data_IF_041072121110
#
_entry.id   IF_041072121110
#
_cell.length_a   1.000
_cell.length_b   1.000
_cell.length_c   1.000
_cell.angle_alpha   90.00
_cell.angle_beta   90.00
_cell.angle_gamma   90.00
#
_symmetry.space_group_name_H-M   'P 1'
#
loop_
_entity.id
_entity.type
_entity.pdbx_description
1 polymer ?
#
# COMPACT_ATOMS: atom_id res chain seq x y z
N UNK A 1 11.67 8.39 -19.69
CA UNK A 1 11.03 9.69 -18.62
C UNK A 1 10.85 8.91 -16.76
N UNK A 2 11.52 8.80 -16.01
CA UNK A 2 11.50 7.99 -15.10
C UNK A 2 9.93 9.19 -14.23
N UNK A 3 9.16 7.77 -14.45
CA UNK A 3 7.73 8.35 -13.72
C UNK A 3 7.74 8.62 -12.67
N UNK A 4 6.72 9.78 -12.06
CA UNK A 4 6.91 10.19 -10.78
C UNK A 4 6.18 9.48 -9.85
N UNK A 5 7.31 8.32 -8.80
CA UNK A 5 6.56 7.29 -7.77
C UNK A 5 6.03 8.44 -6.78
N UNK A 6 6.35 9.41 -6.31
CA UNK A 6 6.58 10.33 -5.21
C UNK A 6 5.08 10.24 -4.66
N UNK A 7 3.79 10.28 -5.54
CA UNK A 7 2.27 10.14 -5.27
C UNK A 7 1.85 8.94 -5.60
N UNK A 8 2.50 7.72 -6.00
CA UNK A 8 2.19 6.58 -6.04
C UNK A 8 1.53 5.69 -4.44
N UNK A 9 0.53 4.96 -4.97
CA UNK A 9 -0.26 4.47 -3.81
C UNK A 9 0.59 3.87 -2.41
N UNK A 10 1.46 3.33 -3.03
CA UNK A 10 2.36 2.93 -2.41
C UNK A 10 3.51 3.45 -1.13
N UNK A 11 3.95 4.76 -1.73
CA UNK A 11 4.78 5.36 -1.01
C UNK A 11 3.81 6.07 -0.08
N UNK A 12 2.70 6.78 -0.83
CA UNK A 12 1.47 7.71 0.31
C UNK A 12 1.02 6.38 1.36
N UNK A 13 0.96 5.29 1.65
CA UNK A 13 0.85 4.50 2.15
C UNK A 13 1.65 3.96 3.36
N UNK A 14 2.74 3.84 3.06
CA UNK A 14 3.80 3.98 3.68
C UNK A 14 3.88 5.23 4.88
N UNK A 15 3.85 6.48 4.49
CA UNK A 15 3.80 8.02 5.28
C UNK A 15 2.51 7.52 6.28
N UNK A 16 1.62 7.28 5.94
CA UNK A 16 0.07 7.28 6.69
C UNK A 16 0.70 5.49 7.81
N UNK A 17 1.06 4.81 7.47
CA UNK A 17 1.46 3.57 8.26
C UNK A 17 3.05 4.03 9.46
N UNK A 18 3.62 5.38 9.14
CA UNK A 18 4.36 6.26 10.48
C UNK A 18 3.33 6.34 11.49
N UNK A 19 3.77 5.12 12.68
CA UNK A 19 3.55 6.01 14.17
C UNK A 19 4.80 6.51 14.93
N UNK A 20 4.33 7.81 15.09
CA UNK A 20 5.67 8.85 15.61
C UNK A 20 7.22 7.93 14.58
N UNK A 21 7.01 8.24 13.71
CA UNK A 21 8.53 7.64 12.92
C UNK A 21 8.53 6.30 12.66
N UNK A 22 7.64 5.17 13.30
CA UNK A 22 8.25 3.85 13.46
C UNK A 22 7.49 3.20 11.95
N UNK A 23 7.39 2.04 11.68
CA UNK A 23 7.13 1.32 10.76
C UNK A 23 7.20 0.37 11.66
N UNK A 24 5.31 -0.40 11.20
CA UNK A 24 5.03 -1.86 12.20
C UNK A 24 5.95 -3.06 11.65
N UNK A 25 6.26 -3.93 12.07
CA UNK A 25 6.76 -5.42 11.90
C UNK A 25 5.56 -6.42 11.90
N UNK A 26 5.04 -5.99 10.68
CA UNK A 26 3.62 -7.31 10.98
C UNK A 26 3.15 -7.86 9.03
N UNK A 27 3.26 -8.70 9.45
CA UNK A 27 2.64 -9.46 8.23
C UNK A 27 1.87 -9.42 7.09
N UNK A 28 0.73 -8.17 7.78
CA UNK A 28 -0.52 -7.58 6.84
C UNK A 28 -0.08 -6.36 6.29
N UNK A 29 1.12 -5.89 7.23
CA UNK A 29 1.57 -4.76 6.67
C UNK A 29 2.60 -4.81 5.13
N UNK A 30 3.30 -6.26 5.15
CA UNK A 30 3.62 -6.35 3.98
C UNK A 30 2.66 -6.85 3.05
N UNK A 31 2.05 -7.45 2.96
CA UNK A 31 1.02 -7.91 2.20
C UNK A 31 0.57 -6.46 1.76
N UNK A 32 -0.14 -5.90 2.59
CA UNK A 32 -1.00 -4.58 1.96
C UNK A 32 0.21 -3.75 1.29
N UNK A 33 1.52 -3.89 1.86
CA UNK A 33 2.80 -2.82 0.64
C UNK A 33 2.75 -3.83 -0.92
N UNK A 34 2.68 -4.95 -0.73
CA UNK A 34 2.57 -5.68 -2.29
C UNK A 34 1.68 -5.63 -2.92
N UNK A 35 0.20 -5.48 -1.92
CA UNK A 35 -0.55 -4.92 -2.78
C UNK A 35 -0.88 -3.18 -3.29
N UNK A 36 -0.58 -2.43 -2.50
CA UNK A 36 -0.62 -1.34 -2.93
C UNK A 36 0.66 -0.89 -4.16
N UNK A 37 1.80 -2.06 -4.20
CA UNK A 37 2.66 -1.66 -5.51
C UNK A 37 2.33 -2.42 -6.94
N UNK A 38 1.23 -3.46 -6.35
CA UNK A 38 0.71 -3.86 -7.85
C UNK A 38 -0.70 -2.98 -8.30
N UNK A 39 -0.91 -2.46 -7.26
CA UNK A 39 -2.52 -1.12 -7.80
C UNK A 39 -1.14 -0.38 -8.43
N UNK A 40 0.02 0.63 -7.80
CA UNK A 40 0.55 1.21 -8.55
C UNK A 40 1.15 0.97 -9.94
N UNK A 41 1.69 -0.47 -9.97
CA UNK A 41 1.71 -1.14 -11.49
C UNK A 41 0.68 -1.52 -12.40
N UNK A 42 -0.52 -1.31 -12.02
CA UNK A 42 -1.59 -1.80 -12.81
C UNK A 42 -1.99 -0.37 -13.56
N UNK A 43 -2.09 1.17 -12.45
CA UNK A 43 -2.02 2.30 -12.51
C UNK A 43 -1.50 2.58 -13.82
N UNK A 44 -0.07 2.65 -13.84
CA UNK A 44 0.42 2.68 -14.77
C UNK A 44 0.42 1.79 -16.27
N UNK A 45 -0.31 1.11 -16.31
CA UNK A 45 -0.01 0.04 -17.48
C UNK A 45 0.77 -1.20 -17.56
N UNK A 46 0.98 -1.45 -16.19
CA UNK A 46 2.42 -2.09 -16.54
C UNK A 46 2.11 -3.89 -15.84
N UNK A 47 0.54 -3.78 -15.55
CA UNK A 47 0.13 -4.95 -14.62
C UNK A 47 -1.46 -4.94 -15.34
N UNK A 48 -1.66 -5.51 -16.17
CA UNK A 48 -2.74 -6.23 -16.73
C UNK A 48 -3.45 -7.57 -16.07
N UNK A 49 -4.56 -7.80 -15.75
CA UNK A 49 -5.09 -8.93 -15.41
C UNK A 49 -6.10 -9.27 -16.44
N UNK A 50 -6.05 -10.69 -17.15
CA UNK A 50 -6.65 -11.26 -17.96
C UNK A 50 -7.44 -12.72 -17.11
N UNK A 51 -8.46 -12.92 -18.31
CA UNK A 51 -9.34 -14.37 -17.69
C UNK A 51 -8.04 -15.36 -17.51
N UNK A 52 -6.82 -15.70 -18.33
CA UNK A 52 -5.88 -16.47 -18.02
C UNK A 52 -4.68 -16.24 -17.66
N UNK A 53 -4.59 -15.08 -17.46
CA UNK A 53 -2.70 -14.71 -17.19
C UNK A 53 -2.92 -13.43 -16.42
N UNK A 54 -1.77 -13.46 -15.60
CA UNK A 54 -1.50 -12.05 -15.24
C UNK A 54 -0.44 -11.44 -16.15
N UNK A 55 -0.29 -10.39 -16.85
CA UNK A 55 0.44 -9.80 -17.69
C UNK A 55 1.31 -8.74 -17.12
N UNK A 56 2.64 -9.14 -16.63
CA UNK A 56 3.21 -7.61 -16.41
C UNK A 56 4.87 -7.51 -17.07
N UNK A 57 4.38 -6.56 -17.56
CA UNK A 57 5.39 -5.45 -17.85
C UNK A 57 6.74 -4.83 -17.14
N UNK A 58 7.71 -5.98 -17.75
CA UNK A 58 9.17 -6.38 -17.14
C UNK A 58 10.77 -4.81 -17.06
N UNK A 59 9.75 -3.88 -18.23
CA UNK A 59 10.73 -3.21 -18.30
C UNK A 59 11.33 -2.44 -17.00
N UNK A 60 12.30 -1.81 -16.62
CA UNK A 60 13.18 -1.26 -15.70
C UNK A 60 12.30 -0.21 -15.42
N UNK A 61 11.58 0.24 -13.60
CA UNK A 61 10.46 1.26 -13.60
C UNK A 61 11.40 2.19 -13.24
N UNK A 62 12.69 2.22 -12.68
CA UNK A 62 13.17 3.15 -11.58
C UNK A 62 12.77 3.61 -10.59
N UNK A 63 11.80 2.18 -10.20
CA UNK A 63 11.49 2.56 -8.87
C UNK A 63 11.88 0.79 -8.26
N UNK A 64 13.20 0.68 -7.21
CA UNK A 64 13.28 -0.67 -6.93
C UNK A 64 12.52 -1.60 -6.20
N UNK A 65 11.60 -0.93 -5.39
CA UNK A 65 10.32 -1.95 -4.92
C UNK A 65 9.38 -2.48 -6.10
N UNK A 66 8.88 -1.81 -6.91
CA UNK A 66 8.09 -2.77 -7.67
C UNK A 66 8.95 -3.38 -8.62
N UNK A 67 10.39 -3.06 -9.38
CA UNK A 67 11.00 -4.00 -9.48
C UNK A 67 11.34 -5.41 -9.01
N UNK A 68 11.65 -5.05 -7.87
CA UNK A 68 12.07 -6.10 -7.12
C UNK A 68 10.57 -7.30 -6.55
N UNK A 69 9.13 -6.49 -6.82
CA UNK A 69 8.15 -7.19 -6.23
C UNK A 69 7.81 -8.43 -7.73
N UNK A 70 8.22 -7.78 -9.17
CA UNK A 70 8.02 -8.74 -10.29
C UNK A 70 9.07 -9.24 -11.08
N UNK A 71 10.29 -8.90 -10.30
CA UNK A 71 11.26 -9.55 -11.10
C UNK A 71 11.52 -11.61 -10.77
N UNK A 72 11.01 -11.89 -9.72
CA UNK A 72 10.63 -13.71 -9.37
C UNK A 72 10.09 -14.16 -10.43
N UNK A 73 9.03 -13.28 -11.06
CA UNK A 73 7.53 -14.07 -11.51
C UNK A 73 7.18 -14.93 -10.64
N UNK A 74 5.46 -14.52 -10.94
CA UNK A 74 4.22 -15.50 -9.61
C UNK A 74 3.33 -15.95 -11.11
N UNK A 75 3.06 -17.12 -10.84
CA UNK A 75 1.87 -17.49 -11.29
C UNK A 75 0.65 -17.00 -11.10
N UNK A 76 0.63 -16.47 -10.09
CA UNK A 76 -0.54 -15.65 -9.67
C UNK A 76 -0.43 -13.64 -8.70
N UNK A 77 -1.10 -13.17 -9.06
CA UNK A 77 -1.55 -12.12 -8.13
C UNK A 77 -1.44 -11.70 -6.46
N UNK A 78 -2.80 -13.49 -6.48
CA UNK A 78 -2.16 -14.05 -5.00
C UNK A 78 -1.10 -14.33 -4.53
N UNK A 79 0.05 -15.03 -5.22
CA UNK A 79 1.49 -15.27 -4.69
C UNK A 79 2.40 -14.03 -4.34
N UNK A 80 1.98 -13.16 -5.63
CA UNK A 80 2.74 -11.74 -5.40
C UNK A 80 2.80 -11.47 -4.09
N UNK A 81 1.21 -11.41 -3.57
CA UNK A 81 0.83 -10.73 -2.47
C UNK A 81 1.02 -11.01 -1.45
N UNK A 82 0.93 -12.24 -1.26
CA UNK A 82 0.74 -13.55 -0.05
C UNK A 82 2.24 -13.97 0.19
N UNK A 83 3.35 -13.98 -0.83
CA UNK A 83 4.84 -14.03 -0.46
C UNK A 83 5.53 -13.55 -1.64
N UNK A 84 5.33 -12.24 -1.86
CA UNK A 84 6.09 -11.59 -3.08
C UNK A 84 6.86 -10.84 -1.89
N UNK A 85 8.59 -11.14 -2.61
CA UNK A 85 9.54 -10.53 -1.65
C UNK A 85 9.94 -9.34 -1.11
N UNK A 86 8.49 -8.48 -1.66
CA UNK A 86 8.88 -6.92 -0.94
C UNK A 86 8.01 -6.50 0.75
N UNK A 87 8.59 -5.59 1.24
CA UNK A 87 8.14 -5.55 2.29
C UNK A 87 8.19 -3.79 2.47
N UNK A 88 7.59 -3.52 3.76
CA UNK A 88 7.74 -1.70 4.68
C UNK A 88 8.71 -1.30 4.53
N UNK A 89 9.93 -1.78 4.46
CA UNK A 89 11.53 -1.67 4.75
C UNK A 89 11.86 -0.95 3.19
N UNK A 90 11.28 -1.76 2.12
CA UNK A 90 12.05 -1.83 0.67
C UNK A 90 11.04 0.01 0.55
N UNK A 91 10.01 0.40 0.99
CA UNK A 91 9.39 1.55 0.64
C UNK A 91 10.29 2.46 1.85
N UNK A 92 10.54 2.11 2.93
CA UNK A 92 11.14 3.07 3.56
C UNK A 92 12.88 3.45 2.94
N UNK A 93 13.46 2.41 2.51
CA UNK A 93 14.50 2.94 1.23
C UNK A 93 14.54 3.41 0.45
N UNK A 94 13.25 3.53 0.29
CA UNK A 94 13.17 3.98 -1.13
C UNK A 94 12.61 5.67 -1.22
N UNK A 95 11.92 6.18 0.11
CA UNK A 95 11.75 7.49 0.32
C UNK A 95 12.75 7.98 1.14
N UNK A 96 13.72 7.32 1.75
CA UNK A 96 15.13 7.93 2.06
C UNK A 96 16.07 8.16 0.53
N UNK A 97 16.29 7.08 -0.24
CA UNK A 97 16.66 7.46 -1.48
C UNK A 97 16.11 8.67 -2.42
N UNK A 98 14.80 8.86 -1.97
CA UNK A 98 13.98 9.91 -2.84
C UNK A 98 14.26 11.57 -1.69
N UNK A 99 14.85 11.33 -0.47
CA UNK A 99 15.15 12.68 0.11
C UNK A 99 13.00 12.70 0.80
N UNK A 100 12.37 12.34 0.56
CA UNK A 100 11.04 12.09 1.40
C UNK A 100 11.05 12.18 2.64
N UNK A 101 12.16 10.74 2.97
CA UNK A 101 12.27 10.73 4.61
C UNK A 101 13.60 11.01 4.87
N UNK A 102 14.02 11.14 6.00
CA UNK A 102 15.31 10.89 6.57
C UNK A 102 15.33 10.05 7.67
N UNK A 103 16.21 9.56 7.79
CA UNK A 103 16.43 8.61 9.16
C UNK A 103 17.05 9.51 10.55
N UNK A 104 16.71 9.76 11.68
CA UNK A 104 16.77 10.45 13.27
C UNK A 104 17.22 9.50 13.62
N UNK A 105 18.59 9.35 13.65
CA UNK A 105 19.64 8.07 15.11
C UNK A 105 19.28 8.59 16.11
N UNK A 106 18.84 7.30 16.99
CA UNK A 106 19.06 6.85 17.97
C UNK A 106 19.50 5.25 18.22
N UNK A 107 20.16 5.17 19.38
CA UNK A 107 21.36 3.72 19.44
C UNK A 107 20.67 2.89 19.06
N UNK A 108 19.38 2.18 19.21
CA UNK A 108 19.07 1.15 18.85
C UNK A 108 17.41 0.97 18.05
N UNK A 109 16.57 1.87 17.64
CA UNK A 109 15.53 2.28 17.04
C UNK A 109 15.37 3.16 15.49
N UNK A 110 15.18 2.46 14.42
CA UNK A 110 15.02 3.12 13.64
C UNK A 110 13.68 4.16 13.65
N UNK A 111 14.39 5.61 13.59
CA UNK A 111 12.73 6.40 13.09
C UNK A 111 13.18 7.95 12.04
N UNK A 112 12.10 7.62 11.51
CA UNK A 112 12.10 7.86 10.22
C UNK A 112 11.14 9.36 10.50
N UNK A 113 11.62 10.25 9.83
CA UNK A 113 11.07 11.90 9.92
C UNK A 113 10.29 11.66 8.46
N UNK A 114 9.35 12.36 8.04
CA UNK A 114 8.75 12.49 6.92
C UNK A 114 8.79 13.83 6.81
N UNK A 115 9.08 14.34 5.34
CA UNK A 115 9.02 15.60 5.18
C UNK A 115 7.81 16.50 4.12
N UNK A 116 7.52 15.26 3.93
CA UNK A 116 6.17 15.28 3.32
C UNK A 116 4.79 15.52 4.54
N UNK A 117 5.01 15.63 5.26
CA UNK A 117 3.85 15.54 6.64
C UNK A 117 2.12 16.45 6.28
N UNK A 118 3.09 17.24 5.77
CA UNK A 118 1.37 18.27 5.77
C UNK A 118 0.64 17.26 3.98
N UNK A 119 1.51 16.42 3.28
CA UNK A 119 0.91 16.10 2.38
C UNK A 119 0.00 14.75 2.96
N UNK A 120 0.86 14.17 3.40
CA UNK A 120 -0.08 12.92 4.94
C UNK A 120 -1.39 13.05 5.24
N UNK A 121 -1.05 14.58 6.18
CA UNK A 121 -2.43 15.09 6.67
C UNK A 121 -3.67 15.51 5.83
N UNK A 122 -3.17 16.14 4.63
CA UNK A 122 -4.21 16.37 3.73
C UNK A 122 -4.63 15.31 3.47
N UNK A 123 -4.05 13.58 3.10
CA UNK A 123 -4.54 12.45 2.46
C UNK A 123 -5.52 11.80 4.10
N UNK A 124 -5.09 12.06 4.91
CA UNK A 124 -5.90 11.75 6.01
C UNK A 124 -7.11 12.12 6.09
N UNK A 125 -7.28 13.83 6.24
CA UNK A 125 -8.22 14.70 5.73
C UNK A 125 -9.15 14.58 4.93
N UNK A 126 -8.76 14.03 3.66
CA UNK A 126 -9.36 13.60 2.56
C UNK A 126 -10.08 12.47 2.66
N UNK A 127 -9.88 11.71 3.71
CA UNK A 127 -10.62 10.20 3.64
C UNK A 127 -11.70 10.37 5.15
N UNK A 128 -11.41 11.36 5.57
CA UNK A 128 -12.45 11.45 6.74
C UNK A 128 -13.08 12.55 6.21
N UNK A 129 -13.40 13.40 5.35
CA UNK A 129 -14.23 13.67 4.70
C UNK A 129 -15.19 13.23 3.37
N UNK A 130 -16.19 12.51 3.93
CA UNK A 130 -16.86 11.73 3.35
C UNK A 130 -17.95 12.38 2.33
N UNK A 131 -18.46 13.36 2.31
CA UNK A 131 -19.40 14.23 1.50
C UNK A 131 -18.71 14.51 0.56
N UNK A 132 -19.20 14.59 -0.97
CA UNK A 132 -18.96 15.58 -1.59
C UNK A 132 -17.62 15.47 -2.49
N UNK A 133 -16.62 14.59 -2.05
CA UNK A 133 -15.49 14.72 -3.16
C UNK A 133 -15.27 13.78 -4.20
N UNK A 134 -14.49 14.11 -6.02
CA UNK A 134 -14.63 13.31 -6.20
C UNK A 134 -13.05 12.74 -6.37
N UNK A 135 -13.32 11.08 -6.19
CA UNK A 135 -12.20 10.22 -5.39
C UNK A 135 -11.50 10.31 -7.34
N UNK A 136 -10.10 10.96 -7.24
CA UNK A 136 -9.19 9.96 -8.26
C UNK A 136 -9.08 8.28 -8.19
N UNK A 137 -8.63 7.26 -8.79
CA UNK A 137 -8.63 5.97 -8.90
C UNK A 137 -7.31 5.69 -7.35
N UNK A 138 -6.28 6.56 -7.48
CA UNK A 138 -5.62 6.26 -6.90
C UNK A 138 -5.50 6.84 -5.59
N UNK A 139 -6.43 8.06 -5.33
CA UNK A 139 -7.17 8.56 -3.87
C UNK A 139 -7.78 6.99 -3.21
N UNK A 140 -8.90 6.82 -4.19
CA UNK A 140 -9.81 6.04 -3.75
C UNK A 140 -9.32 4.61 -3.49
N UNK A 141 -8.35 3.94 -3.68
CA UNK A 141 -7.06 2.57 -3.88
C UNK A 141 -6.84 2.90 -2.58
N UNK A 142 -5.94 4.18 -2.12
CA UNK A 142 -5.12 4.46 -0.80
C UNK A 142 -6.05 4.57 0.03
N UNK A 143 -7.54 5.10 0.19
CA UNK A 143 -8.33 5.14 1.43
C UNK A 143 -8.65 3.91 1.57
N UNK A 144 -9.53 2.83 0.61
CA UNK A 144 -9.45 1.14 0.82
C UNK A 144 -8.58 0.76 1.31
N UNK A 145 -7.45 0.59 0.86
CA UNK A 145 -6.18 -0.35 1.34
C UNK A 145 -5.92 0.71 3.02
N UNK A 146 -5.80 1.48 3.27
CA UNK A 146 -5.39 2.44 4.74
C UNK A 146 -6.90 2.34 5.47
N UNK A 147 -8.00 1.86 4.90
CA UNK A 147 -9.17 1.54 5.74
C UNK A 147 -9.30 0.43 6.56
N UNK A 148 -8.60 -0.45 5.91
CA UNK A 148 -8.90 -2.24 5.63
C UNK A 148 -7.73 -2.50 7.00
N UNK A 149 -7.00 -1.87 6.84
CA UNK A 149 -5.85 -1.60 7.73
C UNK A 149 -5.73 -1.17 9.35
N UNK A 150 -7.11 0.22 9.05
CA UNK A 150 -6.89 0.79 10.55
C UNK A 150 -6.44 2.10 10.71
N UNK A 151 -5.69 2.54 9.55
CA UNK A 151 -4.07 3.62 9.66
C UNK A 151 -4.94 4.75 9.47
N UNK A 152 -6.22 4.83 8.88
CA UNK A 152 -7.02 6.38 8.94
C UNK A 152 -7.33 6.68 10.36
N UNK A 153 -7.49 7.68 10.87
CA UNK A 153 -8.62 8.20 11.55
C UNK A 153 -9.84 7.79 12.12
N UNK A 154 -10.21 7.57 11.63
CA UNK A 154 -11.04 6.92 11.63
C UNK A 154 -11.60 5.27 11.79
N UNK A 155 -10.38 5.15 12.24
CA UNK A 155 -10.00 3.52 12.38
C UNK A 155 -10.33 2.20 11.25
N UNK A 156 -10.43 1.12 11.65
CA UNK A 156 -10.53 -0.12 10.65
C UNK A 156 -11.88 0.08 10.19
N UNK A 157 -11.97 0.24 9.11
CA UNK A 157 -13.68 -0.16 8.22
C UNK A 157 -12.99 -1.01 6.99
N UNK A 158 -13.81 -1.56 6.30
CA UNK A 158 -14.17 -2.14 5.18
C UNK A 158 -14.41 -0.93 4.11
N UNK A 159 -13.88 -0.57 2.95
CA UNK A 159 -14.41 0.45 1.49
C UNK A 159 -16.05 0.00 1.52
N UNK A 160 -16.12 1.15 1.52
CA UNK A 160 -17.47 1.37 0.81
C UNK A 160 -18.24 0.64 -0.65
N UNK A 161 -19.03 0.34 -1.22
CA UNK A 161 -19.06 0.04 -2.76
C UNK A 161 -18.89 1.00 -3.53
N UNK A 162 -19.52 2.40 -3.01
CA UNK A 162 -19.08 3.92 -4.15
C UNK A 162 -17.74 3.71 -4.12
N UNK A 163 -16.59 3.20 -2.76
CA UNK A 163 -15.11 3.51 -2.81
C UNK A 163 -14.44 2.51 -3.64
N UNK A 164 -14.88 1.05 -3.77
CA UNK A 164 -14.91 0.15 -5.02
C UNK A 164 -14.51 0.68 -6.25
N UNK A 165 -16.00 1.27 -6.61
CA UNK A 165 -16.36 2.08 -7.78
C UNK A 165 -15.62 3.12 -8.23
N UNK A 166 -15.21 4.01 -7.28
CA UNK A 166 -14.02 4.98 -7.51
C UNK A 166 -12.10 4.49 -7.77
N UNK A 167 -12.26 3.23 -7.82
CA UNK A 167 -10.99 2.44 -7.59
C UNK A 167 -10.82 2.47 -9.57
N UNK A 168 -12.26 2.53 -10.05
CA UNK A 168 -11.80 1.75 -11.53
C UNK A 168 -11.13 1.07 -12.18
N UNK A 169 -10.17 1.07 -12.93
CA UNK A 169 -9.57 0.25 -13.21
C UNK A 169 -8.95 -0.66 -13.07
N UNK A 170 -8.68 -0.24 -11.57
CA UNK A 170 -7.65 -1.10 -10.70
C UNK A 170 -8.87 -1.91 -9.38
N UNK A 171 -10.33 -1.88 -10.00
CA UNK A 171 -11.02 -2.16 -8.17
C UNK A 171 -10.98 -3.80 -8.08
N UNK A 172 -10.55 -4.71 -9.30
CA UNK A 172 -10.74 -6.35 -9.16
C UNK A 172 -9.45 -6.27 -8.09
N UNK A 173 -8.03 -5.69 -8.35
CA UNK A 173 -7.06 -5.56 -7.40
C UNK A 173 -7.30 -5.25 -6.25
N UNK A 174 -7.97 -4.32 -6.06
CA UNK A 174 -8.58 -3.24 -4.48
C UNK A 174 -9.03 -4.52 -3.80
N UNK A 175 -9.98 -4.98 -4.18
CA UNK A 175 -10.99 -5.62 -4.02
C UNK A 175 -9.97 -6.90 -3.42
N UNK A 176 -9.25 -7.70 -3.99
CA UNK A 176 -8.39 -8.74 -3.70
C UNK A 176 -7.77 -8.44 -2.22
N UNK A 177 -6.87 -7.32 -2.28
CA UNK A 177 -5.86 -6.72 -1.63
C UNK A 177 -6.58 -6.82 -0.28
N UNK A 178 -7.62 -6.19 -0.27
CA UNK A 178 -9.14 -5.28 0.66
C UNK A 178 -9.25 -6.82 1.44
N UNK A 179 -9.33 -7.91 0.66
CA UNK A 179 -10.10 -9.26 1.17
C UNK A 179 -8.91 -10.23 1.62
N UNK A 180 -7.82 -9.88 1.43
CA UNK A 180 -6.72 -10.48 1.56
C UNK A 180 -6.08 -10.45 3.21
N UNK A 181 -6.53 -8.43 3.24
CA UNK A 181 -5.50 -7.59 4.47
C UNK A 181 -7.01 -8.53 5.38
N UNK A 182 -8.23 -8.11 4.68
CA UNK A 182 -9.31 -8.45 5.91
C UNK A 182 -8.99 -9.85 6.39
N UNK A 183 -8.95 -10.96 5.87
CA UNK A 183 -8.67 -12.22 6.18
C UNK A 183 -7.59 -12.53 6.94
N UNK A 184 -6.83 -11.92 6.80
CA UNK A 184 -5.26 -12.09 7.67
C UNK A 184 -5.77 -11.28 9.33
N UNK A 185 -6.56 -10.18 9.31
CA UNK A 185 -6.38 -9.64 10.48
C UNK A 185 -7.53 -10.27 11.30
N UNK A 186 -8.34 -10.70 10.82
CA UNK A 186 -9.71 -11.61 11.52
C UNK A 186 -8.86 -12.72 11.93
N UNK A 187 -7.96 -13.70 11.04
CA UNK A 187 -7.40 -14.60 11.43
C UNK A 187 -6.42 -14.61 13.13
N UNK A 188 -5.52 -13.15 12.81
CA UNK A 188 -4.79 -12.70 13.93
C UNK A 188 -5.53 -12.36 14.95
N UNK A 189 -6.00 -12.24 15.50
CA UNK A 189 -7.24 -11.86 16.12
C UNK A 189 -8.17 -12.25 16.75
N UNK A 190 -8.38 -13.66 16.10
CA UNK A 190 -8.68 -14.98 16.51
C UNK A 190 -7.80 -16.10 17.54
N UNK A 191 -6.52 -16.09 16.25
CA UNK A 191 -5.36 -16.32 17.67
C UNK A 191 -5.07 -15.65 18.96
N UNK A 192 -5.04 -14.51 18.71
CA UNK A 192 -4.94 -14.13 20.41
C UNK A 192 -5.77 -13.95 21.26
N UNK A 193 -6.90 -14.44 20.62
CA UNK A 193 -8.38 -14.70 21.76
C UNK A 193 -8.08 -16.32 22.11
N UNK A 194 -7.33 -16.76 21.96
CA UNK A 194 -7.32 -18.42 22.01
C UNK A 194 -5.98 -18.88 22.74
N UNK A 195 -4.58 -17.65 22.85
CA UNK A 195 -3.92 -17.82 24.08
C UNK A 195 -4.30 -17.04 25.28
N UNK A 196 -5.74 -16.21 25.29
CA UNK A 196 -5.93 -15.39 26.86
C UNK A 196 -6.66 -16.28 27.43
#
# INVERSE_FOLDING_TARGET
MEGDWNDAVSMRLACLALDKGRLTDDLVTALAVRGALLVDLALRGRLTETADAVEVDHEPSGFAPADKLIAGGAPSLTELLTRGPVDQYDLAAEHLRRGSWTLKRRLFLRRYVDHQEDRTRRDEWAMKSRSGREWTPPDAALAAIAGVLGLLPTGRALPTESLLEATGPVRGLVELVVGEVNRRVVLGRAVRWADA
#
